data_IF_491221732128
#
_entry.id   IF_491221732128
#
_cell.length_a   1.000
_cell.length_b   1.000
_cell.length_c   1.000
_cell.angle_alpha   90.00
_cell.angle_beta   90.00
_cell.angle_gamma   90.00
#
_symmetry.space_group_name_H-M   'P 1'
#
loop_
_entity.id
_entity.type
_entity.pdbx_description
1 polymer ?
#
# COMPACT_ATOMS: atom_id res chain seq x y z
N UNK A 1 8.38 1.24 -19.88
CA UNK A 1 7.64 1.54 -18.74
C UNK A 1 8.13 0.81 -17.18
N UNK A 2 7.68 2.11 -16.02
CA UNK A 2 8.81 1.56 -15.41
C UNK A 2 8.38 0.45 -14.62
N UNK A 3 7.04 -0.14 -14.23
CA UNK A 3 6.40 -1.24 -14.13
C UNK A 3 6.87 -2.45 -14.45
N UNK A 4 7.24 -2.49 -15.95
CA UNK A 4 7.64 -3.16 -16.92
C UNK A 4 9.43 -3.02 -16.13
N UNK A 5 10.40 -2.61 -16.26
CA UNK A 5 11.46 -2.57 -15.70
C UNK A 5 11.47 -3.46 -14.65
N UNK A 6 10.43 -2.79 -13.49
CA UNK A 6 10.60 -3.33 -12.26
C UNK A 6 9.83 -5.00 -12.15
N UNK A 7 9.88 -5.17 -13.40
CA UNK A 7 9.34 -6.77 -13.27
C UNK A 7 10.58 -7.90 -13.12
N UNK A 8 11.74 -7.45 -13.41
CA UNK A 8 12.99 -8.04 -13.25
C UNK A 8 13.90 -7.29 -12.00
N UNK A 9 14.35 -8.43 -11.07
CA UNK A 9 15.33 -7.99 -10.25
C UNK A 9 16.06 -6.54 -10.06
N UNK A 10 17.29 -6.73 -11.34
CA UNK A 10 18.47 -5.85 -11.93
C UNK A 10 17.17 -4.77 -12.00
N UNK A 11 15.63 -4.65 -12.36
CA UNK A 11 15.37 -3.22 -12.80
C UNK A 11 15.21 -2.53 -11.41
N UNK A 12 14.29 -3.36 -10.05
CA UNK A 12 14.63 -2.93 -8.68
C UNK A 12 15.60 -2.93 -7.83
N UNK A 13 17.08 -3.17 -8.08
CA UNK A 13 17.88 -2.77 -8.01
C UNK A 13 18.77 -1.27 -8.15
N UNK A 14 18.72 -1.17 -9.93
CA UNK A 14 18.60 0.52 -10.12
C UNK A 14 17.70 1.04 -9.83
N UNK A 15 16.27 1.06 -9.40
CA UNK A 15 15.98 1.86 -9.18
C UNK A 15 15.69 1.96 -7.29
N UNK A 16 15.87 0.61 -6.44
CA UNK A 16 16.77 1.25 -5.23
C UNK A 16 17.73 1.46 -5.10
N UNK A 17 18.36 0.97 -5.68
CA UNK A 17 20.13 1.90 -5.75
C UNK A 17 20.20 3.52 -5.70
N UNK A 18 19.34 4.19 -7.06
CA UNK A 18 19.25 5.49 -7.54
C UNK A 18 18.30 6.13 -6.09
N UNK A 19 17.81 5.48 -5.20
CA UNK A 19 16.37 5.92 -4.53
C UNK A 19 15.32 6.71 -5.44
N UNK A 20 15.25 6.39 -6.93
CA UNK A 20 14.12 6.76 -7.45
C UNK A 20 12.72 6.06 -7.29
N UNK A 21 12.88 4.86 -5.93
CA UNK A 21 11.37 4.65 -5.46
C UNK A 21 11.09 5.79 -4.67
N UNK A 22 11.12 6.69 -4.09
CA UNK A 22 11.27 7.43 -3.43
C UNK A 22 10.22 8.28 -4.52
N UNK A 23 10.97 8.58 -5.74
CA UNK A 23 10.14 9.19 -6.83
C UNK A 23 8.55 8.85 -7.14
N UNK A 24 8.89 7.68 -7.32
CA UNK A 24 7.52 6.72 -7.49
C UNK A 24 6.88 6.91 -6.30
N UNK A 25 7.09 6.46 -4.93
CA UNK A 25 6.16 7.13 -4.47
C UNK A 25 5.37 8.31 -3.85
N UNK A 26 6.17 9.25 -3.81
CA UNK A 26 6.01 10.62 -4.34
C UNK A 26 4.85 11.11 -5.05
N UNK A 27 5.06 10.66 -6.20
CA UNK A 27 4.54 10.62 -7.14
C UNK A 27 2.98 9.94 -7.21
N UNK A 28 3.03 8.82 -7.15
CA UNK A 28 1.86 7.75 -6.43
C UNK A 28 0.94 8.62 -5.63
N UNK A 29 1.72 9.29 -4.25
CA UNK A 29 0.81 9.95 -3.24
C UNK A 29 0.16 11.23 -3.85
N UNK A 30 1.00 12.04 -4.74
CA UNK A 30 0.48 13.32 -5.61
C UNK A 30 -1.11 12.82 -6.64
N UNK A 31 -1.13 11.29 -7.43
CA UNK A 31 -2.06 11.33 -7.97
C UNK A 31 -3.56 10.70 -7.42
N UNK A 32 -2.90 10.19 -6.29
CA UNK A 32 -4.16 9.67 -5.47
C UNK A 32 -4.90 10.97 -4.85
N UNK A 33 -3.95 12.00 -4.68
CA UNK A 33 -4.89 13.03 -3.93
C UNK A 33 -5.70 13.90 -4.95
N UNK A 34 -5.20 13.54 -6.29
CA UNK A 34 -5.53 14.52 -7.48
C UNK A 34 -6.79 13.34 -7.64
N UNK A 35 -6.93 12.64 -7.60
CA UNK A 35 -7.48 11.44 -7.59
C UNK A 35 -9.60 12.18 -7.68
N UNK A 36 -10.21 12.39 -8.61
CA UNK A 36 -11.41 13.05 -8.48
C UNK A 36 -11.46 14.52 -9.07
N UNK A 37 -10.53 15.12 -8.44
CA UNK A 37 -10.47 16.70 -8.97
C UNK A 37 -10.21 17.30 -10.53
N UNK A 38 -9.61 16.90 -10.78
CA UNK A 38 -9.47 16.58 -12.72
C UNK A 38 -10.21 16.14 -12.84
N UNK A 39 -11.29 16.63 -14.08
CA UNK A 39 -12.41 15.55 -15.15
C UNK A 39 -12.01 14.65 -16.07
N UNK A 40 -10.53 14.45 -16.52
CA UNK A 40 -9.91 13.40 -16.71
C UNK A 40 -9.05 12.84 -16.23
N UNK A 41 -9.07 11.42 -15.39
CA UNK A 41 -8.38 10.76 -15.10
C UNK A 41 -7.75 9.50 -15.39
N UNK A 42 -6.05 9.77 -15.54
CA UNK A 42 -5.88 8.72 -16.02
C UNK A 42 -5.32 7.43 -14.69
N UNK A 43 -6.13 7.22 -14.07
CA UNK A 43 -6.84 5.65 -13.89
C UNK A 43 -5.66 4.78 -13.57
N UNK A 44 -4.78 4.94 -15.03
CA UNK A 44 -3.71 4.14 -15.13
C UNK A 44 -2.85 3.89 -14.51
N UNK A 45 -1.96 5.93 -14.97
CA UNK A 45 -0.88 6.10 -14.61
C UNK A 45 -0.95 6.02 -12.80
N UNK A 46 -2.39 5.75 -11.80
CA UNK A 46 -2.08 5.16 -10.40
C UNK A 46 -1.74 3.64 -10.25
N UNK A 47 -2.58 3.19 -10.93
CA UNK A 47 -2.15 1.28 -11.31
C UNK A 47 -0.75 1.73 -11.47
N UNK A 48 -0.47 1.99 -12.68
CA UNK A 48 1.42 1.50 -13.18
C UNK A 48 2.27 2.24 -12.06
N UNK A 49 1.72 2.89 -11.39
CA UNK A 49 2.68 3.60 -10.34
C UNK A 49 2.38 2.46 -9.07
N UNK A 50 1.46 2.02 -8.43
CA UNK A 50 1.34 0.91 -7.57
C UNK A 50 1.79 -0.13 -8.08
N UNK A 51 1.91 -0.93 -9.28
CA UNK A 51 3.00 -2.07 -10.09
C UNK A 51 3.70 -2.31 -9.73
N UNK A 52 4.57 -0.70 -9.77
CA UNK A 52 6.06 -0.31 -10.14
C UNK A 52 6.66 -0.46 -7.92
N UNK A 53 5.46 0.30 -7.40
CA UNK A 53 6.17 0.38 -5.86
C UNK A 53 6.12 -1.05 -5.84
N UNK A 54 4.90 -2.30 -5.71
CA UNK A 54 4.31 -3.38 -5.50
C UNK A 54 5.36 -4.79 -5.91
N UNK A 55 6.35 -4.24 -7.13
CA UNK A 55 7.14 -5.20 -7.18
C UNK A 55 8.41 -4.54 -6.60
N UNK A 56 8.70 -3.71 -6.36
CA UNK A 56 9.64 -3.16 -5.34
C UNK A 56 9.88 -4.17 -4.04
N UNK A 57 8.74 -3.93 -3.44
CA UNK A 57 8.10 -4.37 -2.48
C UNK A 57 7.95 -6.07 -2.25
N UNK A 58 7.32 -6.37 -3.79
CA UNK A 58 7.76 -8.12 -3.40
C UNK A 58 9.30 -8.36 -3.31
N UNK A 59 10.19 -7.85 -3.98
CA UNK A 59 11.43 -8.72 -4.52
C UNK A 59 12.47 -8.14 -3.24
N UNK A 60 11.76 -6.79 -2.14
CA UNK A 60 12.29 -6.42 -1.46
C UNK A 60 13.89 -7.18 -0.57
N UNK A 61 13.60 -8.50 0.23
CA UNK A 61 14.42 -9.46 0.53
C UNK A 61 15.39 -10.49 -0.71
N UNK A 62 15.24 -10.26 -2.19
CA UNK A 62 16.51 -10.79 -3.00
C UNK A 62 17.20 -9.35 -3.38
N UNK A 63 16.76 -8.36 -3.25
CA UNK A 63 17.42 -6.91 -4.11
C UNK A 63 17.97 -5.77 -2.27
N UNK A 64 18.04 -6.87 -1.20
CA UNK A 64 18.00 -6.55 -0.46
C UNK A 64 17.93 -5.05 0.07
N UNK A 65 16.37 -4.72 -0.13
CA UNK A 65 15.98 -3.38 0.02
C UNK A 65 15.36 -2.86 1.06
N UNK A 66 16.12 -1.64 1.71
CA UNK A 66 15.92 -1.34 3.24
C UNK A 66 15.25 0.31 3.29
N UNK A 67 14.18 0.23 2.82
CA UNK A 67 13.47 1.47 2.55
C UNK A 67 13.23 2.58 4.04
N UNK A 68 13.11 3.94 3.62
CA UNK A 68 13.14 4.68 4.68
C UNK A 68 11.49 4.66 4.76
N UNK A 69 11.25 4.95 6.35
CA UNK A 69 9.96 4.79 6.92
C UNK A 69 8.97 5.96 6.34
N UNK A 70 9.78 7.48 6.48
CA UNK A 70 8.89 8.20 6.16
C UNK A 70 8.20 8.34 4.90
N UNK A 71 8.72 7.91 3.45
CA UNK A 71 8.08 7.48 2.37
C UNK A 71 7.23 6.31 2.17
N UNK A 72 7.46 5.41 3.06
CA UNK A 72 6.39 3.97 2.89
C UNK A 72 5.25 4.91 3.94
N UNK A 73 5.52 5.27 4.86
CA UNK A 73 4.43 5.86 6.01
C UNK A 73 3.43 7.10 5.55
N UNK A 74 3.87 7.75 4.35
CA UNK A 74 3.02 8.89 3.82
C UNK A 74 1.91 8.43 2.19
N UNK A 75 2.76 6.91 1.82
CA UNK A 75 2.27 6.49 1.03
C UNK A 75 0.89 5.39 1.76
N UNK A 76 1.28 4.70 3.26
CA UNK A 76 0.46 4.20 3.33
C UNK A 76 -0.93 5.59 4.08
N UNK A 77 -0.95 6.15 4.48
CA UNK A 77 -1.72 7.31 4.43
C UNK A 77 -2.96 7.75 3.11
N UNK A 78 -2.12 8.00 2.18
CA UNK A 78 -2.67 8.32 0.88
C UNK A 78 -3.15 7.00 0.18
N UNK A 79 -3.06 5.92 0.45
CA UNK A 79 -3.76 4.75 0.34
C UNK A 79 -4.85 4.28 1.21
N UNK A 80 -4.80 5.01 2.32
CA UNK A 80 -6.14 4.72 3.53
C UNK A 80 -7.15 5.80 3.01
N UNK A 81 -6.44 6.91 2.44
CA UNK A 81 -7.40 8.06 2.16
C UNK A 81 -8.31 7.75 0.27
N UNK A 82 -7.37 6.81 -0.41
CA UNK A 82 -7.90 6.97 -1.58
C UNK A 82 -8.84 5.91 -1.96
N UNK A 83 -8.84 4.71 -0.67
CA UNK A 83 -10.12 3.89 -0.66
C UNK A 83 -11.20 4.51 0.28
N UNK A 84 -11.04 5.50 1.16
CA UNK A 84 -11.99 6.17 1.85
C UNK A 84 -13.33 6.69 0.57
N UNK A 85 -13.32 6.97 -0.20
CA UNK A 85 -13.84 7.56 -1.50
C UNK A 85 -14.33 6.30 -2.91
N UNK A 86 -14.26 5.38 -2.21
CA UNK A 86 -14.36 4.51 -3.74
C UNK A 86 -14.94 3.21 -3.44
N UNK A 87 -15.79 2.51 -4.30
CA UNK A 87 -16.18 1.24 -3.72
C UNK A 87 -15.53 -0.05 -4.76
N UNK A 88 -14.65 0.70 -5.61
CA UNK A 88 -13.70 -0.31 -6.28
C UNK A 88 -13.53 -1.28 -6.01
N UNK A 89 -13.61 -2.55 -6.28
CA UNK A 89 -12.70 -3.80 -5.67
C UNK A 89 -10.89 -3.81 -5.90
N UNK A 90 -10.89 -3.35 -7.38
CA UNK A 90 -9.46 -3.11 -7.55
C UNK A 90 -8.69 -2.26 -7.19
N UNK A 91 -9.80 -1.18 -6.47
CA UNK A 91 -8.68 -0.32 -5.59
C UNK A 91 -8.48 -0.07 -4.47
N UNK A 92 -9.11 -1.31 -4.26
CA UNK A 92 -9.26 -1.71 -2.22
C UNK A 92 -8.14 -2.87 -2.74
N UNK A 93 -8.43 -3.63 -3.49
CA UNK A 93 -7.90 -4.63 -3.31
C UNK A 93 -5.81 -4.46 -3.98
N UNK A 94 -5.75 -3.71 -4.61
CA UNK A 94 -4.47 -3.18 -4.78
C UNK A 94 -4.33 -2.00 -4.10
N UNK A 95 -5.38 -1.59 -2.80
CA UNK A 95 -4.20 -0.34 -1.76
C UNK A 95 -4.23 -1.45 -0.55
N UNK A 96 -4.87 -2.29 -0.19
CA UNK A 96 -4.70 -3.28 0.84
C UNK A 96 -3.39 -4.40 0.09
N UNK A 97 -3.05 -4.90 -0.51
CA UNK A 97 -1.53 -5.54 -1.34
C UNK A 97 -0.68 -4.66 -0.91
N UNK A 98 -0.36 -3.29 -1.29
CA UNK A 98 0.41 -2.49 -0.80
C UNK A 98 0.72 -2.26 0.90
N UNK A 99 -0.02 -2.13 1.51
CA UNK A 99 -0.68 -1.79 2.56
C UNK A 99 -0.26 -3.04 3.88
N UNK A 100 -0.10 -4.56 2.93
CA UNK A 100 0.08 -5.54 3.48
C UNK A 100 1.48 -6.16 3.48
N UNK A 101 2.20 -5.76 2.38
CA UNK A 101 3.51 -5.32 1.85
C UNK A 101 4.65 -4.68 2.73
N UNK A 102 3.93 -3.35 2.75
CA UNK A 102 4.28 -2.57 4.16
C UNK A 102 4.60 -3.20 5.93
N UNK A 103 3.28 -3.20 6.00
CA UNK A 103 3.32 -4.23 7.12
C UNK A 103 4.06 -5.41 7.32
N UNK A 104 4.38 -6.21 6.79
CA UNK A 104 5.28 -7.11 6.66
C UNK A 104 6.99 -6.85 7.06
N UNK A 105 6.95 -5.52 7.19
CA UNK A 105 8.41 -5.03 7.08
C UNK A 105 8.60 -4.01 8.31
N UNK A 106 7.49 -3.10 8.62
CA UNK A 106 7.42 -3.02 9.56
C UNK A 106 6.29 -2.97 11.24
N UNK A 107 6.58 -1.83 11.88
CA UNK A 107 5.98 -2.11 13.05
C UNK A 107 4.72 -0.76 13.02
N UNK A 108 3.72 -1.29 14.38
CA UNK A 108 2.52 0.19 15.13
C UNK A 108 3.27 0.84 15.47
N UNK A 109 4.33 0.65 16.30
CA UNK A 109 5.41 1.32 17.15
C UNK A 109 6.18 2.13 16.31
N UNK A 110 7.14 1.66 15.22
CA UNK A 110 7.80 2.61 14.25
C UNK A 110 7.05 3.65 13.51
N UNK A 111 5.81 3.18 12.75
CA UNK A 111 4.50 4.06 11.86
C UNK A 111 4.55 4.89 13.12
N UNK A 112 3.90 4.91 14.30
CA UNK A 112 3.36 5.66 15.03
C UNK A 112 4.40 6.81 15.86
N UNK A 113 6.24 6.86 15.71
CA UNK A 113 6.98 7.80 15.33
C UNK A 113 7.19 8.57 14.49
N UNK A 114 6.46 8.28 13.36
CA UNK A 114 6.55 9.05 12.31
C UNK A 114 5.66 10.36 12.65
N UNK A 115 6.33 11.80 12.45
CA UNK A 115 5.53 12.71 12.43
C UNK A 115 3.94 13.07 11.77
N UNK A 116 4.27 12.26 10.60
CA UNK A 116 3.17 11.95 9.61
C UNK A 116 2.06 10.92 10.13
N UNK A 117 2.18 10.14 11.17
CA UNK A 117 1.44 8.94 11.33
C UNK A 117 0.94 9.07 12.69
N UNK A 118 -0.23 8.48 12.48
CA UNK A 118 -0.92 8.82 14.12
C UNK A 118 -2.04 7.54 14.53
N UNK A 119 -2.81 7.36 15.56
CA UNK A 119 -3.87 6.45 15.87
C UNK A 119 -4.69 6.05 14.85
N UNK A 120 -5.51 7.05 14.50
CA UNK A 120 -6.38 7.59 13.39
C UNK A 120 -6.04 6.93 11.71
N UNK A 121 -4.95 7.23 11.35
CA UNK A 121 -3.49 6.78 10.34
C UNK A 121 -4.01 4.82 10.62
N UNK A 122 -3.71 4.44 11.41
CA UNK A 122 -4.01 2.89 11.71
C UNK A 122 -5.12 2.63 11.66
N UNK A 123 -6.36 3.37 12.14
CA UNK A 123 -7.63 3.22 12.15
C UNK A 123 -8.08 3.28 10.74
N UNK A 124 -7.89 4.20 9.84
CA UNK A 124 -7.79 4.23 8.56
C UNK A 124 -7.07 2.79 7.81
N UNK A 125 -5.85 2.41 8.20
CA UNK A 125 -5.63 1.48 7.73
C UNK A 125 -6.03 0.06 8.30
N UNK A 126 -6.41 -0.19 9.38
CA UNK A 126 -7.38 -1.17 9.30
C UNK A 126 -8.67 -1.70 9.27
N UNK A 127 -9.35 -0.30 9.01
CA UNK A 127 -10.50 -0.56 7.72
C UNK A 127 -10.54 -0.77 6.73
N UNK A 128 -9.45 -0.18 5.91
CA UNK A 128 -8.82 -0.56 5.04
C UNK A 128 -8.73 -1.99 4.65
N UNK A 129 -7.83 -2.83 5.17
CA UNK A 129 -7.86 -4.27 5.31
C UNK A 129 -8.92 -5.30 5.64
N UNK A 130 -9.67 -5.24 6.42
CA UNK A 130 -10.54 -5.44 7.06
C UNK A 130 -11.94 -5.68 5.67
N UNK A 131 -12.20 -4.20 5.06
CA UNK A 131 -12.79 -3.71 3.84
C UNK A 131 -12.28 -5.03 2.48
N UNK A 132 -10.77 -4.64 2.54
CA UNK A 132 -10.41 -5.80 1.50
C UNK A 132 -11.18 -7.64 1.86
N UNK A 133 -10.98 -8.19 2.92
CA UNK A 133 -11.14 -9.47 3.08
C UNK A 133 -13.20 -9.87 2.90
N UNK A 134 -13.68 -8.93 3.16
CA UNK A 134 -14.74 -8.21 3.32
C UNK A 134 -15.58 -9.02 1.62
N UNK A 135 -14.54 -7.91 1.11
CA UNK A 135 -14.72 -7.54 -0.64
C UNK A 135 -13.91 -9.54 -1.45
N UNK A 136 -13.49 -9.99 -0.57
CA UNK A 136 -12.98 -11.27 -1.13
C UNK A 136 -14.53 -12.24 -1.49
N UNK A 137 -15.53 -12.39 -0.99
CA UNK A 137 -16.64 -13.25 -1.53
C UNK A 137 -16.05 -14.86 -0.13
N UNK A 138 -15.49 -14.30 0.65
CA UNK A 138 -15.15 -15.47 1.79
C UNK A 138 -16.44 -15.61 2.22
N UNK A 139 -17.36 -16.98 1.80
CA UNK A 139 -18.22 -17.39 1.91
C UNK A 139 -18.34 -17.06 3.83
N UNK A 140 -19.29 -16.55 4.56
CA UNK A 140 -19.71 -16.01 5.80
C UNK A 140 -19.24 -17.11 7.00
N UNK A 141 -18.66 -18.50 6.87
CA UNK A 141 -18.22 -18.82 7.57
C UNK A 141 -16.72 -18.77 7.51
N UNK A 142 -15.84 -18.80 6.95
CA UNK A 142 -14.72 -18.63 7.15
C UNK A 142 -14.10 -17.23 7.66
N UNK A 143 -15.24 -15.81 7.32
CA UNK A 143 -14.58 -14.68 8.11
C UNK A 143 -14.42 -14.64 9.28
N UNK A 144 -15.83 -15.70 10.24
CA UNK A 144 -15.98 -15.73 11.40
C UNK A 144 -14.63 -16.21 12.31
N UNK A 145 -13.69 -17.33 11.48
CA UNK A 145 -12.46 -17.79 11.80
C UNK A 145 -11.30 -16.48 11.77
N UNK A 146 -11.41 -15.80 10.74
CA UNK A 146 -10.23 -14.51 10.60
C UNK A 146 -10.31 -13.45 11.54
N UNK A 147 -11.82 -12.98 11.66
CA UNK A 147 -12.12 -12.07 12.48
C UNK A 147 -11.89 -12.58 14.02
N UNK A 148 -11.83 -13.63 14.51
CA UNK A 148 -11.43 -14.23 16.15
C UNK A 148 -9.93 -14.03 15.48
N UNK A 149 -9.21 -14.69 14.63
CA UNK A 149 -7.76 -14.24 14.91
C UNK A 149 -6.94 -13.49 15.06
N UNK A 150 -7.55 -12.00 14.36
CA UNK A 150 -7.32 -11.03 14.34
C UNK A 150 -7.59 -10.76 15.97
N UNK A 151 -8.88 -10.55 16.44
CA UNK A 151 -9.06 -10.37 17.67
C UNK A 151 -8.27 -10.91 19.01
N UNK A 152 -8.06 -12.11 19.01
CA UNK A 152 -7.07 -13.06 19.21
C UNK A 152 -5.91 -11.99 19.30
N UNK A 153 -5.19 -11.72 18.11
CA UNK A 153 -3.93 -10.99 18.39
C UNK A 153 -3.87 -10.12 18.62
N UNK A 154 -5.17 -8.82 19.21
CA UNK A 154 -4.89 -7.69 20.13
C UNK A 154 -5.45 -7.61 21.23
N UNK A 155 -5.25 -9.29 21.98
CA UNK A 155 -5.69 -9.92 23.02
C UNK A 155 -4.31 -9.85 24.15
#
# INVERSE_FOLDING_TARGET
MLCQITLRDEGCELLAASRGYIAVVECLVKLIQSDGQNGEEDSGSIFLACDTVMNILLKRENIRFSPEMSTFSSLLKALAYWVDGTEDPSVVMMAANICSLICNFTSEEALLKQPSFNASSLDSLAGLIARSLSSSGLDTSDTADLLELITAGYS
#
